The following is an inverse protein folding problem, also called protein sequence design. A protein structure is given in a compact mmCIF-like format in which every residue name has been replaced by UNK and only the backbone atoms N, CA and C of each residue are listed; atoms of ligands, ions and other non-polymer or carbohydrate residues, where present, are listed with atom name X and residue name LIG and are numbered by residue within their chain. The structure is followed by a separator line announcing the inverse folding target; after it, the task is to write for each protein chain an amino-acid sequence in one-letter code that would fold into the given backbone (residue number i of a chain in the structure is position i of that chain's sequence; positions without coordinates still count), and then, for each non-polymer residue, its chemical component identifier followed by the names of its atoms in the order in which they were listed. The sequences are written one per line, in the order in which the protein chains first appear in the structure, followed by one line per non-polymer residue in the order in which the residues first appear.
data_IF_882357930618
#
_entry.id   IF_882357930618
#
_cell.length_a   1.000
_cell.length_b   1.000
_cell.length_c   1.000
_cell.angle_alpha   90.00
_cell.angle_beta   90.00
_cell.angle_gamma   90.00
#
_symmetry.space_group_name_H-M   'P 1'
#
loop_
_entity.id
_entity.type
_entity.pdbx_description
1 polymer ?
#
# COMPACT_ATOMS: atom_id res chain seq x y z
N UNK A 1 -42.38 -10.18 11.39
CA UNK A 1 -41.33 -11.32 11.17
C UNK A 1 -40.59 -10.51 9.80
N UNK A 2 -39.35 -10.04 10.63
CA UNK A 2 -38.53 -9.78 9.52
C UNK A 2 -37.60 -10.43 8.69
N UNK A 3 -37.74 -9.99 7.60
CA UNK A 3 -37.43 -10.87 6.93
C UNK A 3 -35.89 -11.74 6.79
N UNK A 4 -35.49 -12.64 6.51
CA UNK A 4 -34.04 -13.34 6.20
C UNK A 4 -32.94 -12.27 5.22
N UNK A 5 -34.08 -11.87 3.99
CA UNK A 5 -33.02 -11.26 3.46
C UNK A 5 -32.61 -9.63 3.94
N UNK A 6 -34.00 -9.10 4.52
CA UNK A 6 -33.41 -8.16 4.76
C UNK A 6 -32.17 -7.70 6.01
N UNK A 7 -32.20 -8.46 6.94
CA UNK A 7 -31.21 -8.67 8.12
C UNK A 7 -29.65 -9.51 6.91
N UNK A 8 -29.55 -9.23 6.20
CA UNK A 8 -28.24 -9.83 5.64
C UNK A 8 -28.31 -8.73 4.93
N UNK A 9 -28.86 -8.38 4.51
CA UNK A 9 -28.62 -6.63 3.23
C UNK A 9 -28.42 -5.74 4.59
N UNK A 10 -29.11 -5.84 5.65
CA UNK A 10 -28.42 -4.64 6.54
C UNK A 10 -26.97 -5.21 6.87
N UNK A 11 -26.52 -6.15 7.86
CA UNK A 11 -25.59 -6.36 8.01
C UNK A 11 -24.34 -6.52 7.01
N UNK A 12 -24.59 -6.57 5.70
CA UNK A 12 -23.41 -6.47 4.59
C UNK A 12 -23.67 -4.91 4.25
N UNK A 13 -24.37 -3.94 4.38
CA UNK A 13 -24.43 -2.62 4.85
C UNK A 13 -23.98 -2.09 5.62
N UNK A 14 -24.04 -2.34 6.60
CA UNK A 14 -23.56 -2.05 7.85
C UNK A 14 -21.23 -2.29 8.20
N UNK A 15 -20.94 -3.42 7.48
CA UNK A 15 -19.60 -3.77 6.99
C UNK A 15 -19.10 -2.62 5.99
N UNK A 16 -19.80 -2.13 5.20
CA UNK A 16 -19.45 -1.45 4.06
C UNK A 16 -19.57 -0.04 4.46
N UNK A 17 -20.59 0.83 5.75
CA UNK A 17 -19.88 1.50 6.03
C UNK A 17 -19.42 2.07 7.33
N UNK A 18 -19.06 0.86 8.06
CA UNK A 18 -17.75 0.50 8.85
C UNK A 18 -16.37 0.93 8.17
N UNK A 19 -16.41 -0.32 6.54
CA UNK A 19 -15.34 0.06 6.07
C UNK A 19 -15.31 1.75 5.03
N UNK A 20 -16.29 2.17 4.87
CA UNK A 20 -16.19 3.40 4.22
C UNK A 20 -15.57 4.51 5.08
N UNK A 21 -16.06 4.45 6.23
CA UNK A 21 -16.16 5.33 7.58
C UNK A 21 -14.45 5.64 7.79
N UNK A 22 -14.31 4.30 7.91
CA UNK A 22 -12.43 3.89 8.20
C UNK A 22 -12.52 3.58 9.73
N UNK A 23 -13.85 2.82 9.99
CA UNK A 23 -13.75 2.42 11.14
C UNK A 23 -13.92 1.00 11.73
N UNK A 24 -13.81 0.16 10.36
CA UNK A 24 -13.32 -1.08 10.39
C UNK A 24 -12.82 -2.25 11.20
N UNK A 25 -11.30 -1.16 11.48
CA UNK A 25 -10.89 -1.46 12.27
C UNK A 25 -11.31 -1.92 13.99
N UNK A 26 -11.73 -1.26 14.55
CA UNK A 26 -12.31 -1.23 15.90
C UNK A 26 -13.13 -2.67 16.17
N UNK A 27 -13.98 -3.21 15.16
CA UNK A 27 -14.87 -4.65 14.72
C UNK A 27 -14.24 -5.94 13.98
N UNK A 28 -13.03 -5.75 13.50
CA UNK A 28 -12.63 -6.91 12.65
C UNK A 28 -13.32 -8.41 13.19
N UNK A 29 -13.10 -8.66 13.71
CA UNK A 29 -13.40 -9.86 14.71
C UNK A 29 -14.70 -10.12 14.70
N UNK A 30 -15.93 -9.15 14.76
CA UNK A 30 -17.34 -9.05 14.51
C UNK A 30 -17.73 -9.21 13.00
N UNK A 31 -16.75 -7.90 12.27
CA UNK A 31 -16.85 -8.48 10.74
C UNK A 31 -16.77 -9.94 9.88
N UNK A 32 -15.81 -10.62 10.24
CA UNK A 32 -15.19 -11.63 10.19
C UNK A 32 -16.08 -12.53 10.42
N UNK A 33 -16.80 -12.61 11.84
CA UNK A 33 -17.61 -13.82 12.36
C UNK A 33 -19.43 -13.81 11.08
N UNK A 34 -19.57 -12.21 11.10
CA UNK A 34 -20.73 -11.72 9.91
C UNK A 34 -20.45 -12.43 8.36
N UNK A 35 -19.53 -11.87 7.90
CA UNK A 35 -18.90 -12.86 7.06
C UNK A 35 -18.72 -14.38 6.98
N UNK A 36 -18.29 -15.21 7.81
CA UNK A 36 -18.19 -16.42 7.93
C UNK A 36 -20.03 -16.97 7.72
N UNK A 37 -20.81 -15.92 8.71
CA UNK A 37 -21.94 -16.74 9.12
C UNK A 37 -22.86 -16.32 7.74
N UNK A 38 -22.67 -15.31 6.98
CA UNK A 38 -23.01 -14.79 5.29
C UNK A 38 -22.46 -15.86 4.24
N UNK A 39 -21.45 -16.19 4.44
CA UNK A 39 -20.34 -17.51 3.42
C UNK A 39 -21.18 -18.67 3.57
N UNK A 40 -21.39 -19.25 5.00
CA UNK A 40 -22.16 -20.66 5.04
C UNK A 40 -23.37 -20.76 4.34
N UNK A 41 -24.23 -20.00 4.20
CA UNK A 41 -25.67 -19.86 3.88
C UNK A 41 -25.83 -18.84 2.17
N UNK A 42 -24.24 -18.76 1.47
CA UNK A 42 -24.21 -18.12 0.53
C UNK A 42 -25.05 -18.96 -0.89
N UNK A 43 -25.97 -19.80 -0.69
CA UNK A 43 -26.13 -20.22 -1.85
C UNK A 43 -27.87 -19.90 -1.74
N UNK A 44 -28.21 -20.01 -0.36
CA UNK A 44 -30.06 -19.46 -0.43
C UNK A 44 -29.96 -18.11 0.03
N UNK A 45 -28.69 -17.12 0.19
CA UNK A 45 -28.81 -16.18 0.11
C UNK A 45 -29.38 -15.51 -1.55
N UNK A 46 -28.49 -16.06 -2.51
CA UNK A 46 -28.74 -16.05 -3.74
C UNK A 46 -29.67 -16.47 -4.88
N UNK A 47 -30.47 -17.19 -4.06
CA UNK A 47 -32.02 -17.95 -4.53
C UNK A 47 -32.98 -16.83 -3.49
N UNK A 48 -33.14 -16.73 -2.51
CA UNK A 48 -33.77 -15.69 -1.66
C UNK A 48 -33.83 -13.80 -2.65
N UNK A 49 -32.56 -13.97 -3.02
CA UNK A 49 -32.21 -12.15 -3.42
C UNK A 49 -32.64 -12.67 -4.60
N UNK A 50 -33.13 -13.07 -5.54
CA UNK A 50 -33.53 -13.20 -7.11
C UNK A 50 -32.56 -12.88 -8.06
N UNK A 51 -31.73 -12.64 -7.76
CA UNK A 51 -30.06 -11.89 -8.53
C UNK A 51 -30.41 -10.60 -8.38
N UNK A 52 -30.65 -10.02 -7.33
CA UNK A 52 -30.65 -8.20 -6.99
C UNK A 52 -28.66 -8.19 -7.21
N UNK A 53 -28.46 -7.51 -8.22
CA UNK A 53 -27.39 -6.98 -8.55
C UNK A 53 -26.50 -5.95 -7.85
N UNK A 54 -27.11 -5.39 -6.98
CA UNK A 54 -26.48 -4.59 -5.82
C UNK A 54 -25.96 -5.94 -4.39
N UNK A 55 -26.79 -6.56 -4.12
CA UNK A 55 -26.95 -7.51 -3.08
C UNK A 55 -25.61 -8.57 -3.68
N UNK A 56 -25.60 -9.12 -4.87
CA UNK A 56 -24.78 -9.85 -4.97
C UNK A 56 -23.30 -8.92 -5.53
N UNK A 57 -23.32 -7.56 -6.00
CA UNK A 57 -22.72 -6.80 -6.12
C UNK A 57 -21.25 -6.87 -4.48
N UNK A 58 -22.20 -6.75 -3.94
CA UNK A 58 -22.32 -5.94 -2.15
C UNK A 58 -21.17 -7.74 -1.75
N UNK A 59 -21.84 -8.70 -1.91
CA UNK A 59 -21.82 -9.93 -1.57
C UNK A 59 -20.09 -10.19 -1.64
N UNK A 60 -20.17 -10.36 -3.25
CA UNK A 60 -19.16 -10.50 -4.02
C UNK A 60 -17.74 -9.80 -3.53
N UNK A 61 -17.72 -8.63 -3.75
CA UNK A 61 -16.86 -7.44 -2.85
C UNK A 61 -16.04 -7.86 -1.95
N UNK A 62 -17.42 -8.09 -0.79
CA UNK A 62 -17.01 -7.96 1.09
C UNK A 62 -15.90 -9.25 1.62
N UNK A 63 -17.04 -10.54 0.01
CA UNK A 63 -16.45 -11.66 0.91
C UNK A 63 -14.74 -12.04 -0.03
N UNK A 64 -15.01 -11.80 -1.03
CA UNK A 64 -13.86 -11.91 -1.71
C UNK A 64 -12.21 -10.59 -0.87
N UNK A 65 -12.84 -9.22 -0.75
CA UNK A 65 -11.74 -8.38 0.26
C UNK A 65 -11.55 -9.08 1.36
N UNK A 66 -12.55 -10.33 1.85
CA UNK A 66 -11.98 -10.88 3.31
C UNK A 66 -11.14 -12.28 3.08
N UNK A 67 -11.15 -12.64 1.73
CA UNK A 67 -10.09 -13.81 1.03
C UNK A 67 -11.36 -14.97 0.95
N UNK A 68 -12.11 -14.87 0.65
CA UNK A 68 -13.42 -15.77 0.79
C UNK A 68 -13.43 -16.17 -0.59
N UNK A 69 -13.57 -17.59 -1.04
CA UNK A 69 -13.17 -18.30 -2.07
C UNK A 69 -14.55 -18.28 -2.67
N UNK A 70 -14.75 -16.86 -3.57
CA UNK A 70 -16.04 -16.57 -4.14
C UNK A 70 -16.11 -16.74 -5.49
N UNK A 71 -16.82 -17.57 -6.28
CA UNK A 71 -16.31 -18.05 -8.11
C UNK A 71 -17.14 -16.29 -8.75
N UNK A 72 -16.11 -16.38 -9.81
CA UNK A 72 -16.52 -15.32 -10.80
C UNK A 72 -18.07 -15.27 -11.63
N UNK A 73 -18.64 -16.50 -11.37
CA UNK A 73 -19.78 -17.39 -12.23
C UNK A 73 -20.93 -16.30 -11.30
N UNK A 74 -20.72 -16.23 -10.04
CA UNK A 74 -21.94 -15.59 -9.12
C UNK A 74 -22.27 -14.48 -9.30
N UNK A 75 -21.06 -13.66 -10.06
CA UNK A 75 -21.68 -12.04 -10.87
C UNK A 75 -22.41 -11.62 -11.93
N UNK A 76 -21.82 -13.18 -12.72
CA UNK A 76 -22.73 -13.46 -14.01
C UNK A 76 -24.14 -13.12 -13.90
N UNK A 77 -24.93 -13.45 -12.87
CA UNK A 77 -26.60 -13.77 -12.75
C UNK A 77 -26.90 -12.18 -12.45
N UNK A 78 -26.27 -11.40 -12.33
CA UNK A 78 -26.46 -9.83 -12.75
C UNK A 78 -26.66 -9.09 -13.68
N UNK A 79 -27.76 -10.00 -14.55
CA UNK A 79 -28.01 -9.07 -15.86
C UNK A 79 -27.93 -7.45 -16.01
N UNK A 80 -26.99 -7.68 -16.81
CA UNK A 80 -26.78 -6.11 -17.21
C UNK A 80 -27.01 -4.65 -16.71
N UNK A 81 -26.18 -4.32 -15.75
CA UNK A 81 -25.50 -2.52 -15.81
C UNK A 81 -24.50 -2.86 -14.99
N UNK A 82 -23.53 -2.25 -15.03
CA UNK A 82 -21.86 -2.45 -14.51
C UNK A 82 -22.33 -2.36 -12.41
N UNK A 83 -22.18 -3.48 -11.75
CA UNK A 83 -22.33 -3.50 -10.49
C UNK A 83 -21.38 -2.83 -9.77
N UNK A 84 -20.48 -2.52 -10.18
CA UNK A 84 -19.40 -1.30 -9.52
C UNK A 84 -19.86 0.03 -9.82
N UNK A 85 -20.59 0.68 -10.67
CA UNK A 85 -21.48 1.92 -11.27
C UNK A 85 -22.79 2.38 -9.76
N UNK A 86 -23.44 0.67 -9.98
CA UNK A 86 -24.43 1.00 -8.96
C UNK A 86 -23.86 0.79 -7.70
N UNK A 87 -23.12 -0.15 -7.05
CA UNK A 87 -22.39 0.60 -6.06
C UNK A 87 -21.98 1.64 -5.73
N UNK A 88 -21.24 2.43 -6.14
CA UNK A 88 -20.64 3.64 -6.04
C UNK A 88 -22.21 5.01 -5.91
N UNK A 89 -23.70 4.44 -6.63
CA UNK A 89 -24.16 5.84 -7.08
C UNK A 89 -24.75 5.70 -5.56
N UNK A 90 -25.01 4.51 -5.19
CA UNK A 90 -26.13 4.23 -3.70
C UNK A 90 -25.75 4.47 -2.81
N UNK A 91 -23.92 4.14 -2.83
CA UNK A 91 -23.02 4.98 -1.69
C UNK A 91 -23.56 6.76 -0.87
N UNK A 92 -23.72 7.40 -2.37
CA UNK A 92 -24.05 8.43 -2.17
C UNK A 92 -25.32 8.93 -1.51
N UNK A 93 -26.27 7.95 -1.62
CA UNK A 93 -27.67 8.57 -1.31
C UNK A 93 -28.17 8.03 -0.11
N UNK A 94 -27.41 7.43 0.88
CA UNK A 94 -27.85 6.85 2.57
C UNK A 94 -27.68 8.34 3.65
N UNK A 95 -28.76 8.45 3.69
CA UNK A 95 -29.35 9.57 5.15
C UNK A 95 -29.92 8.34 5.70
N UNK A 96 -30.17 8.70 7.30
CA UNK A 96 -31.21 8.50 8.34
C UNK A 96 -31.30 6.94 8.96
N UNK A 97 -29.65 7.08 9.96
CA UNK A 97 -29.88 6.27 11.05
C UNK A 97 -28.95 5.86 11.76
N UNK A 98 -27.70 6.86 11.85
CA UNK A 98 -26.61 6.52 12.55
C UNK A 98 -25.75 7.83 13.53
N UNK A 99 -26.59 8.25 13.80
CA UNK A 99 -26.11 9.98 14.21
C UNK A 99 -24.64 8.69 15.20
N UNK A 100 -24.55 8.28 15.93
CA UNK A 100 -23.67 7.52 16.96
C UNK A 100 -22.81 7.31 15.86
N UNK A 101 -22.94 6.45 15.29
CA UNK A 101 -21.83 5.27 14.14
C UNK A 101 -21.19 6.93 13.56
N UNK A 102 -21.48 7.98 13.11
CA UNK A 102 -21.28 8.90 12.87
C UNK A 102 -20.39 10.09 13.27
N UNK A 103 -21.01 10.00 14.95
CA UNK A 103 -20.04 10.78 16.15
C UNK A 103 -19.10 9.92 16.19
N UNK A 104 -18.96 8.36 16.30
CA UNK A 104 -17.69 7.97 16.65
C UNK A 104 -16.80 7.69 15.88
N UNK A 105 -17.15 7.73 14.06
CA UNK A 105 -16.12 8.04 13.09
C UNK A 105 -15.30 9.23 12.87
N UNK A 106 -15.98 10.25 13.66
CA UNK A 106 -15.35 11.67 13.55
C UNK A 106 -14.67 11.98 14.86
N UNK A 107 -15.09 10.82 15.88
CA UNK A 107 -14.06 11.37 16.60
C UNK A 107 -12.71 10.26 16.70
N UNK A 108 -13.20 9.24 16.06
CA UNK A 108 -11.86 8.38 15.30
C UNK A 108 -10.91 9.00 14.76
N UNK A 109 -11.42 9.33 13.33
CA UNK A 109 -10.82 10.46 13.01
C UNK A 109 -10.20 11.30 13.32
N UNK A 110 -10.49 12.05 14.48
CA UNK A 110 -9.48 13.11 15.24
C UNK A 110 -8.57 12.62 16.13
N UNK A 111 -8.84 11.38 16.52
CA UNK A 111 -7.99 10.71 17.45
C UNK A 111 -6.50 10.51 16.40
N UNK A 112 -7.36 9.35 15.34
CA UNK A 112 -6.02 9.19 14.37
C UNK A 112 -5.19 10.20 13.69
N UNK A 113 -5.86 11.24 13.21
CA UNK A 113 -5.02 12.97 12.91
C UNK A 113 -4.31 13.03 13.97
N UNK A 114 -4.99 13.23 15.34
CA UNK A 114 -3.97 13.62 16.40
C UNK A 114 -2.43 12.74 16.35
N UNK A 115 -2.80 11.17 16.37
CA UNK A 115 -1.70 10.32 16.29
C UNK A 115 -0.79 10.48 15.18
N UNK A 116 -1.15 11.09 14.19
CA UNK A 116 -0.28 11.39 13.15
C UNK A 116 0.74 12.52 12.84
N UNK A 117 -0.09 13.58 13.89
CA UNK A 117 0.67 15.09 13.96
C UNK A 117 1.71 14.52 15.35
N UNK A 118 1.77 13.87 16.01
CA UNK A 118 2.76 13.48 16.75
C UNK A 118 3.95 12.67 16.21
N UNK A 119 3.29 11.84 15.59
CA UNK A 119 4.54 11.06 14.93
C UNK A 119 5.59 11.67 13.60
N UNK A 120 4.89 12.87 13.16
CA UNK A 120 5.08 14.10 12.21
C UNK A 120 6.00 14.51 12.81
N UNK A 121 5.75 15.14 13.63
CA UNK A 121 6.60 16.26 14.78
C UNK A 121 7.95 15.10 14.86
N UNK A 122 8.06 13.92 15.74
CA UNK A 122 9.04 13.08 15.50
C UNK A 122 9.92 12.28 14.35
N UNK A 123 9.25 12.11 12.93
CA UNK A 123 10.13 11.88 12.54
C UNK A 123 10.52 13.52 11.79
N UNK A 124 10.28 14.72 11.75
CA UNK A 124 10.61 15.76 11.50
C UNK A 124 11.92 16.05 12.42
N UNK A 125 11.46 15.66 13.97
CA UNK A 125 13.04 16.09 14.74
C UNK A 125 14.18 15.24 14.41
N UNK A 126 14.31 13.74 13.81
CA UNK A 126 14.48 12.79 13.43
C UNK A 126 15.68 13.30 12.18
N UNK A 127 14.68 13.41 10.75
CA UNK A 127 15.12 14.20 9.77
C UNK A 127 16.23 15.35 10.01
N UNK A 128 15.68 16.52 11.10
CA UNK A 128 16.39 17.76 11.16
C UNK A 128 17.80 17.16 11.90
N UNK A 129 17.76 16.06 12.80
CA UNK A 129 19.24 15.87 13.59
C UNK A 129 20.16 15.29 12.54
N UNK A 130 19.51 14.20 11.21
CA UNK A 130 20.61 13.98 10.52
C UNK A 130 21.64 15.13 9.96
N UNK A 131 20.91 16.36 9.82
CA UNK A 131 21.67 17.30 9.07
C UNK A 131 22.14 17.31 7.51
N UNK A 132 21.20 16.58 7.02
CA UNK A 132 21.34 16.35 5.72
C UNK A 132 20.88 17.12 4.99
N UNK A 133 20.30 18.02 5.28
CA UNK A 133 19.83 19.29 4.48
C UNK A 133 20.48 20.49 4.45
N UNK A 134 21.59 20.31 5.46
CA UNK A 134 22.50 21.46 5.47
C UNK A 134 23.76 20.96 4.51
N UNK A 135 23.95 19.75 4.03
CA UNK A 135 24.62 19.33 3.08
C UNK A 135 24.57 19.03 1.69
N UNK A 136 22.88 18.65 1.78
CA UNK A 136 21.92 18.24 0.53
C UNK A 136 20.68 19.34 0.29
N UNK A 137 21.74 20.27 0.36
CA UNK A 137 20.49 22.02 0.13
C UNK A 137 19.74 22.07 -1.05
N UNK A 138 19.99 20.91 -1.66
CA UNK A 138 19.52 20.86 -3.37
C UNK A 138 18.18 19.87 -3.24
N UNK A 139 17.86 18.85 -2.11
CA UNK A 139 17.15 17.71 -2.05
C UNK A 139 15.96 18.66 -1.83
N UNK A 140 14.87 18.24 -2.37
CA UNK A 140 13.40 19.16 -1.97
C UNK A 140 13.00 18.34 -0.15
N UNK A 141 12.84 19.31 0.40
CA UNK A 141 12.44 18.48 1.68
C UNK A 141 10.79 18.50 1.46
N UNK A 142 10.94 16.96 1.31
CA UNK A 142 9.39 16.15 1.25
C UNK A 142 8.88 15.02 2.03
N UNK A 143 9.33 15.84 3.40
CA UNK A 143 9.03 14.70 4.73
C UNK A 143 7.54 14.08 4.98
N UNK A 144 6.81 15.66 4.93
CA UNK A 144 5.53 15.22 4.67
C UNK A 144 4.78 14.72 3.89
N UNK A 145 5.17 14.50 2.47
CA UNK A 145 4.80 13.57 1.34
C UNK A 145 5.09 11.94 1.70
N UNK A 146 6.06 12.03 2.10
CA UNK A 146 7.15 10.85 2.42
C UNK A 146 6.33 10.19 3.72
N UNK A 147 5.45 11.22 4.64
CA UNK A 147 4.92 10.21 5.32
C UNK A 147 3.37 10.17 5.22
N UNK A 148 2.84 11.17 4.12
CA UNK A 148 1.25 10.39 3.54
C UNK A 148 1.57 8.68 3.30
N UNK A 149 2.78 8.54 2.47
CA UNK A 149 2.53 7.49 1.81
C UNK A 149 2.38 5.97 2.54
N UNK A 150 3.26 5.97 3.67
CA UNK A 150 2.45 4.90 4.77
C UNK A 150 1.36 4.82 5.65
N UNK A 151 0.62 6.59 5.47
CA UNK A 151 -0.90 6.30 6.22
C UNK A 151 -1.60 5.94 5.26
N UNK A 152 -1.23 5.68 3.66
CA UNK A 152 -2.43 5.35 2.88
C UNK A 152 -2.73 3.58 2.95
N UNK A 153 -1.69 3.14 3.30
CA UNK A 153 -1.89 1.62 3.44
C UNK A 153 -1.88 1.55 5.04
N UNK A 154 -1.36 1.83 6.03
CA UNK A 154 -1.61 1.11 7.42
C UNK A 154 -1.85 2.63 8.05
N UNK A 155 -3.06 3.19 7.79
CA UNK A 155 -3.32 4.27 8.68
C UNK A 155 -3.99 3.81 10.18
N UNK A 156 -4.11 3.06 10.67
CA UNK A 156 -4.77 2.55 11.88
C UNK A 156 -3.41 3.24 13.02
N UNK A 157 -3.82 3.28 13.81
CA UNK A 157 -2.77 3.93 14.90
C UNK A 157 -1.98 2.48 15.83
N UNK A 158 -2.48 1.52 16.01
CA UNK A 158 -1.52 0.13 16.16
C UNK A 158 -0.12 0.34 14.73
N UNK A 159 -0.98 0.77 13.76
CA UNK A 159 0.70 0.66 13.07
C UNK A 159 1.98 1.87 12.99
N UNK A 160 2.03 2.80 14.10
CA UNK A 160 2.71 3.87 14.44
C UNK A 160 3.97 3.33 14.08
N UNK A 161 4.91 2.02 14.87
CA UNK A 161 5.92 1.82 14.08
C UNK A 161 6.36 1.76 12.98
N UNK A 162 5.52 1.06 12.27
CA UNK A 162 5.24 1.02 10.89
C UNK A 162 5.65 2.56 10.11
N UNK A 163 4.96 3.66 10.63
CA UNK A 163 4.51 4.04 9.61
C UNK A 163 5.96 5.34 9.86
N UNK A 164 6.44 5.10 11.30
CA UNK A 164 7.84 5.77 11.47
C UNK A 164 8.98 5.36 10.98
N UNK A 165 9.02 3.81 10.73
CA UNK A 165 10.67 2.91 10.27
C UNK A 165 9.92 3.33 8.24
N UNK A 166 8.84 3.23 7.55
CA UNK A 166 9.04 3.50 6.51
C UNK A 166 8.88 5.33 5.83
N UNK A 167 8.77 5.89 6.67
CA UNK A 167 8.83 7.23 6.70
C UNK A 167 9.96 7.48 6.47
N UNK A 168 11.35 7.50 7.29
CA UNK A 168 12.11 7.56 7.08
C UNK A 168 12.91 6.50 5.88
N UNK A 169 12.66 5.24 5.61
CA UNK A 169 13.12 4.57 4.29
C UNK A 169 13.09 5.91 3.40
N UNK A 170 11.43 6.04 3.30
CA UNK A 170 10.70 7.01 2.32
C UNK A 170 12.03 8.14 1.95
N UNK A 171 11.92 8.56 3.17
CA UNK A 171 13.36 9.89 3.05
C UNK A 171 14.46 9.51 2.51
N UNK A 172 14.93 8.53 2.48
CA UNK A 172 16.47 8.23 2.21
C UNK A 172 16.37 8.07 0.81
N UNK A 173 15.11 7.34 0.35
CA UNK A 173 14.87 6.70 -1.04
C UNK A 173 14.83 7.85 -1.91
N UNK A 174 14.13 9.20 -1.52
CA UNK A 174 14.31 10.14 -2.38
C UNK A 174 15.67 11.24 -2.13
N UNK A 175 15.79 11.27 -1.18
CA UNK A 175 17.60 11.51 -1.21
C UNK A 175 18.52 11.27 -2.08
N UNK A 176 18.06 9.39 -2.25
CA UNK A 176 19.33 8.86 -2.93
C UNK A 176 18.79 8.91 -4.20
N UNK A 177 17.47 8.71 -4.77
CA UNK A 177 17.45 9.62 -6.26
C UNK A 177 17.38 10.36 -6.57
N UNK A 178 17.57 11.60 -5.99
CA UNK A 178 17.87 12.79 -6.37
C UNK A 178 19.21 12.58 -6.46
N UNK A 179 19.65 12.00 -5.76
CA UNK A 179 21.35 12.15 -6.28
C UNK A 179 21.82 11.26 -7.42
N UNK A 180 20.94 10.57 -7.83
CA UNK A 180 21.11 9.48 -9.09
C UNK A 180 20.72 10.24 -10.39
N UNK A 181 19.70 11.13 -9.99
CA UNK A 181 18.53 11.80 -11.39
C UNK A 181 19.37 12.74 -11.46
N UNK A 182 19.52 13.93 -10.29
CA UNK A 182 19.52 15.43 -10.98
C UNK A 182 21.00 15.71 -10.46
N UNK A 183 21.99 14.73 -9.57
CA UNK A 183 23.10 15.53 -8.86
C UNK A 183 24.23 15.12 -8.83
N UNK A 184 24.34 13.89 -8.96
CA UNK A 184 25.75 12.68 -9.20
C UNK A 184 26.62 12.77 -10.36
N UNK A 185 27.57 13.08 -10.81
CA UNK A 185 27.98 12.74 -11.56
C UNK A 185 28.26 11.04 -11.72
N UNK A 186 28.42 10.67 -13.36
CA UNK A 186 28.11 9.36 -13.38
C UNK A 186 29.86 8.47 -12.52
N UNK A 187 30.75 9.14 -12.38
CA UNK A 187 31.52 8.61 -11.23
C UNK A 187 31.85 8.49 -10.07
N UNK A 188 30.99 9.77 -9.78
CA UNK A 188 30.51 9.82 -8.19
C UNK A 188 29.09 8.83 -7.77
N UNK A 189 28.25 8.05 -8.98
CA UNK A 189 27.55 7.60 -8.70
C UNK A 189 27.53 5.74 -8.85
N UNK A 190 29.25 5.68 -9.61
CA UNK A 190 29.57 4.95 -9.49
C UNK A 190 30.04 4.13 -8.41
N UNK A 191 31.03 5.27 -8.02
CA UNK A 191 31.81 4.92 -6.10
C UNK A 191 30.60 5.05 -5.72
N UNK A 192 29.59 5.43 -5.88
CA UNK A 192 28.61 5.31 -4.09
C UNK A 192 27.97 4.13 -4.44
N UNK A 193 27.54 3.63 -5.53
CA UNK A 193 27.01 2.11 -5.82
C UNK A 193 27.91 1.04 -5.30
N UNK A 194 29.24 1.05 -5.48
CA UNK A 194 30.12 0.68 -5.21
C UNK A 194 30.36 0.21 -3.60
N UNK A 195 30.14 1.66 -3.22
CA UNK A 195 30.29 1.49 -1.50
C UNK A 195 29.53 0.85 -0.58
N UNK A 196 28.11 1.44 -1.04
CA UNK A 196 26.91 0.58 -1.21
C UNK A 196 26.89 -1.29 -1.14
N UNK A 197 27.11 -1.63 -2.04
CA UNK A 197 27.40 -3.38 -2.91
C UNK A 197 28.29 -3.30 -1.95
N UNK A 198 30.22 -2.59 -1.33
CA UNK A 198 30.77 -3.34 -0.54
C UNK A 198 30.34 -3.00 0.70
N UNK A 199 29.25 -2.56 1.40
CA UNK A 199 28.49 -2.84 2.38
C UNK A 199 28.48 -4.36 2.70
N UNK A 200 27.87 -4.71 1.70
CA UNK A 200 28.00 -6.33 1.88
C UNK A 200 29.03 -7.48 1.76
N UNK A 201 30.30 -6.81 1.98
CA UNK A 201 31.28 -7.36 2.24
C UNK A 201 31.79 -7.35 3.47
N UNK A 202 31.28 -6.20 4.45
CA UNK A 202 31.52 -5.72 5.92
C UNK A 202 30.55 -6.66 6.62
N UNK A 203 31.20 -8.19 6.96
CA UNK A 203 30.16 -9.32 8.45
C UNK A 203 29.00 -8.89 8.26
N UNK A 204 28.14 -7.55 7.41
CA UNK A 204 26.87 -7.77 7.50
C UNK A 204 25.84 -8.75 6.54
N UNK A 205 26.81 -9.46 6.12
CA UNK A 205 26.13 -10.78 5.25
C UNK A 205 25.19 -11.92 6.01
N UNK A 206 24.46 -11.71 6.83
CA UNK A 206 23.31 -11.81 7.68
C UNK A 206 22.45 -11.47 7.54
N UNK A 207 22.59 -10.10 6.87
CA UNK A 207 21.05 -9.76 5.74
C UNK A 207 20.29 -10.01 5.30
N UNK A 208 19.71 -10.45 5.30
CA UNK A 208 18.62 -10.79 3.55
C UNK A 208 18.81 -9.94 2.47
N UNK A 209 19.38 -10.46 1.20
CA UNK A 209 19.09 -9.63 0.22
C UNK A 209 17.68 -8.45 0.12
N UNK A 210 16.87 -8.85 0.42
CA UNK A 210 15.73 -7.75 0.39
C UNK A 210 15.98 -6.41 1.06
N UNK A 211 16.59 -6.86 2.54
CA UNK A 211 16.65 -5.71 3.60
C UNK A 211 18.00 -4.30 2.95
N UNK A 212 18.57 -4.95 1.61
CA UNK A 212 19.76 -4.63 1.48
C UNK A 212 19.53 -3.61 0.54
N UNK A 213 19.88 -2.26 0.04
CA UNK A 213 19.97 -1.10 -0.69
C UNK A 213 20.94 -1.35 -2.27
N UNK A 214 21.42 -2.27 -2.25
CA UNK A 214 22.16 -2.51 -3.13
C UNK A 214 21.05 -2.78 -4.48
N UNK A 215 20.18 -3.40 -4.86
CA UNK A 215 20.07 -3.50 -5.71
C UNK A 215 18.97 -2.05 -6.40
N UNK A 216 18.74 -1.47 -5.48
CA UNK A 216 18.07 -0.21 -5.70
C UNK A 216 19.11 0.38 -6.39
N UNK A 217 20.41 0.90 -5.60
CA UNK A 217 21.30 1.40 -6.07
C UNK A 217 21.68 1.08 -7.46
N UNK A 218 21.74 -0.10 -7.78
CA UNK A 218 22.36 -0.58 -8.91
C UNK A 218 21.19 -0.41 -10.33
N UNK A 219 19.62 -0.43 -9.69
CA UNK A 219 18.80 -0.41 -11.27
C UNK A 219 19.03 1.19 -11.05
N UNK A 220 18.95 2.52 -9.87
CA UNK A 220 19.23 4.27 -10.50
C UNK A 220 20.53 3.84 -11.34
N UNK A 221 21.33 3.09 -11.16
CA UNK A 221 22.78 3.41 -11.83
C UNK A 221 22.65 3.06 -13.56
N UNK A 222 22.03 2.27 -13.26
CA UNK A 222 21.08 1.84 -15.06
C UNK A 222 20.93 2.61 -15.18
N UNK A 223 19.70 3.28 -14.70
CA UNK A 223 18.74 4.57 -15.39
C UNK A 223 20.05 5.66 -15.74
N UNK A 224 20.99 6.01 -14.89
CA UNK A 224 21.93 7.07 -15.13
C UNK A 224 22.83 6.14 -16.01
N UNK A 225 22.92 5.35 -16.14
CA UNK A 225 24.04 4.92 -17.33
C UNK A 225 23.41 5.03 -18.98
N UNK A 226 21.94 4.87 -19.03
CA UNK A 226 20.99 5.41 -19.71
C UNK A 226 20.97 6.43 -20.28
N UNK A 227 20.64 7.30 -19.05
CA UNK A 227 20.71 8.55 -19.04
C UNK A 227 21.75 9.53 -20.25
N UNK A 228 23.11 9.06 -19.48
CA UNK A 228 24.49 9.72 -19.42
C UNK A 228 24.64 9.40 -21.26
N UNK A 229 24.63 7.98 -21.73
CA UNK A 229 24.65 7.68 -23.35
C UNK A 229 23.24 7.83 -23.93
N UNK A 230 22.57 8.72 -23.68
CA UNK A 230 21.64 8.39 -24.54
C UNK A 230 21.05 7.74 -25.20
N UNK A 231 20.91 6.23 -24.42
CA UNK A 231 20.13 5.21 -24.62
C UNK A 231 18.89 5.26 -24.60
N UNK A 232 18.13 4.76 -25.09
CA UNK A 232 16.56 4.61 -24.92
C UNK A 232 16.30 2.95 -24.97
N UNK A 233 15.91 2.68 -23.72
CA UNK A 233 15.49 1.11 -23.56
C UNK A 233 14.68 0.76 -24.43
N UNK A 234 14.09 -0.51 -24.61
CA UNK A 234 12.72 -0.92 -24.71
C UNK A 234 12.16 -0.87 -23.20
N UNK A 235 10.39 -0.76 -24.07
CA UNK A 235 9.87 -0.62 -22.79
C UNK A 235 10.07 -2.10 -22.22
N UNK A 236 10.55 -3.43 -22.56
CA UNK A 236 10.87 -4.93 -21.70
C UNK A 236 11.70 -4.52 -20.93
N UNK A 237 13.08 -3.81 -21.56
CA UNK A 237 14.04 -3.89 -20.56
C UNK A 237 14.35 -2.69 -19.32
N UNK A 238 13.16 -1.38 -19.94
CA UNK A 238 13.28 -0.65 -18.92
C UNK A 238 11.84 -1.50 -17.43
N UNK A 239 11.17 -2.06 -18.15
CA UNK A 239 10.30 -2.60 -16.80
C UNK A 239 11.07 -3.45 -15.80
N UNK A 240 12.06 -4.58 -16.43
CA UNK A 240 12.83 -5.05 -15.92
C UNK A 240 13.84 -4.71 -14.73
N UNK A 241 14.33 -3.18 -14.96
CA UNK A 241 14.89 -2.39 -14.31
C UNK A 241 13.93 -1.50 -13.39
N UNK A 242 12.52 -1.27 -14.00
CA UNK A 242 11.95 0.19 -13.09
C UNK A 242 11.09 -0.69 -12.01
N UNK A 243 11.01 -1.96 -11.90
CA UNK A 243 10.08 -2.59 -10.78
C UNK A 243 10.98 -2.23 -9.52
N UNK A 244 12.39 -2.33 -9.88
CA UNK A 244 13.52 -2.31 -9.06
C UNK A 244 13.68 -0.68 -8.61
N UNK A 245 14.05 0.22 -9.65
CA UNK A 245 14.39 1.65 -9.76
C UNK A 245 13.23 2.41 -8.65
N UNK A 246 11.78 1.62 -8.76
CA UNK A 246 10.86 2.89 -8.00
C UNK A 246 11.00 2.43 -6.61
N UNK A 247 11.72 1.37 -5.94
CA UNK A 247 12.05 1.23 -4.49
C UNK A 247 10.73 0.32 -4.11
N UNK A 248 10.00 -0.04 -5.13
CA UNK A 248 8.88 -0.69 -4.02
C UNK A 248 9.21 -1.96 -3.51
N UNK A 249 10.27 -2.78 -4.00
CA UNK A 249 10.80 -4.01 -3.43
C UNK A 249 11.24 -3.56 -1.50
N UNK A 250 12.22 -1.97 -1.51
CA UNK A 250 12.38 -1.62 -0.05
C UNK A 250 11.40 -1.21 0.87
N UNK A 251 10.24 -1.10 0.14
CA UNK A 251 8.99 -0.15 0.63
C UNK A 251 8.44 -1.83 1.17
N UNK A 252 8.27 -2.86 0.58
CA UNK A 252 7.79 -4.01 1.00
C UNK A 252 8.60 -4.75 1.91
N UNK A 253 9.84 -5.03 1.65
CA UNK A 253 11.16 -5.30 2.59
C UNK A 253 10.81 -4.57 4.25
N UNK A 254 10.57 -3.89 4.35
CA UNK A 254 10.81 -3.32 5.59
C UNK A 254 9.34 -3.41 5.81
N UNK A 255 8.27 -3.11 5.58
CA UNK A 255 6.66 -3.77 6.03
C UNK A 255 6.99 -5.40 6.46
N UNK A 256 7.41 -6.10 5.60
CA UNK A 256 7.92 -7.44 6.12
C UNK A 256 8.30 -8.02 7.29
N UNK A 257 9.34 -7.07 7.59
CA UNK A 257 10.31 -7.00 9.12
C UNK A 257 9.47 -6.47 9.71
N UNK A 258 8.55 -5.74 10.00
CA UNK A 258 7.54 -5.21 11.20
C UNK A 258 6.68 -6.09 11.46
N UNK A 259 6.07 -7.01 10.35
CA UNK A 259 4.79 -8.11 10.73
C UNK A 259 5.24 -8.43 12.45
N UNK A 260 4.70 -9.16 13.15
CA UNK A 260 4.66 -10.10 14.87
C UNK A 260 4.98 -11.12 14.24
N UNK A 261 5.48 -11.89 14.94
CA UNK A 261 5.95 -13.22 14.73
C UNK A 261 7.06 -13.73 13.81
N UNK A 262 7.64 -12.78 13.22
CA UNK A 262 8.49 -13.17 12.00
C UNK A 262 9.01 -14.49 12.32
N UNK A 263 9.33 -15.45 11.67
CA UNK A 263 10.09 -16.47 11.54
C UNK A 263 11.47 -16.64 10.59
N UNK A 264 12.48 -17.27 10.79
CA UNK A 264 13.48 -17.57 9.80
C UNK A 264 12.85 -18.03 8.46
N UNK A 265 11.94 -19.02 8.64
CA UNK A 265 11.69 -19.29 7.13
C UNK A 265 10.85 -18.32 6.10
N UNK A 266 10.09 -17.33 7.25
CA UNK A 266 9.44 -16.55 6.73
C UNK A 266 10.30 -15.22 5.50
N UNK A 267 11.61 -15.04 6.38
CA UNK A 267 12.70 -14.55 5.78
C UNK A 267 13.11 -15.23 4.49
N UNK A 268 13.48 -16.36 5.11
CA UNK A 268 14.08 -17.33 3.68
C UNK A 268 13.18 -16.97 2.35
N UNK A 269 11.69 -16.93 2.52
CA UNK A 269 10.95 -16.87 1.31
C UNK A 269 11.12 -15.56 1.01
N UNK A 270 11.28 -14.53 1.30
CA UNK A 270 11.06 -12.88 1.27
C UNK A 270 12.93 -13.04 0.80
N UNK A 271 13.88 -13.43 0.87
CA UNK A 271 15.02 -13.55 0.29
C UNK A 271 15.51 -13.58 -1.80
N UNK A 272 13.91 -14.17 -2.14
CA UNK A 272 14.50 -14.08 -3.75
C UNK A 272 13.13 -12.79 -4.27
N UNK A 273 12.67 -12.30 -3.45
CA UNK A 273 11.68 -11.12 -4.13
C UNK A 273 10.83 -12.02 -4.31
N UNK A 274 9.37 -12.36 -3.13
CA UNK A 274 8.18 -12.78 -3.89
C UNK A 274 7.67 -12.18 -5.38
N UNK A 275 7.08 -13.03 -6.36
CA UNK A 275 6.08 -12.38 -6.72
C UNK A 275 5.32 -11.48 -6.88
N UNK A 276 4.42 -11.44 -5.65
CA UNK A 276 3.64 -10.25 -5.12
C UNK A 276 4.31 -9.21 -5.05
N UNK A 277 5.75 -9.10 -5.03
CA UNK A 277 6.21 -7.54 -4.26
C UNK A 277 6.70 -7.02 -5.76
N UNK A 278 7.28 -8.01 -6.71
CA UNK A 278 7.77 -7.77 -7.97
C UNK A 278 6.30 -6.84 -8.69
N UNK A 279 5.32 -7.76 -9.17
CA UNK A 279 4.02 -7.36 -9.61
C UNK A 279 3.44 -5.77 -8.66
N UNK A 280 3.65 -5.77 -7.04
CA UNK A 280 3.32 -4.38 -6.34
C UNK A 280 4.15 -3.41 -7.05
N UNK A 281 5.04 -3.46 -7.03
CA UNK A 281 6.50 -2.73 -7.59
C UNK A 281 6.18 -2.49 -9.06
N UNK A 282 6.29 -2.89 -10.24
CA UNK A 282 5.90 -2.97 -11.32
C UNK A 282 4.32 -1.91 -11.34
N UNK A 283 3.20 -2.31 -10.37
CA UNK A 283 2.51 -1.21 -10.49
C UNK A 283 2.18 0.00 -10.26
N UNK A 284 3.20 0.31 -8.71
CA UNK A 284 3.79 1.35 -8.62
C UNK A 284 4.72 2.21 -9.46
N UNK A 285 5.45 1.56 -10.21
CA UNK A 285 6.30 2.59 -11.42
C UNK A 285 5.14 2.76 -12.64
N UNK A 286 4.63 1.75 -12.68
CA UNK A 286 3.69 1.91 -13.91
C UNK A 286 2.41 3.60 -13.88
N UNK A 287 2.32 3.42 -11.86
CA UNK A 287 1.11 4.85 -11.45
C UNK A 287 2.18 5.73 -11.77
N UNK A 288 3.01 5.64 -11.01
CA UNK A 288 4.15 6.78 -10.76
C UNK A 288 4.75 7.51 -12.48
N UNK A 289 4.79 6.19 -13.69
CA UNK A 289 5.16 7.06 -14.81
C UNK A 289 4.35 7.79 -15.85
N UNK A 290 2.67 7.14 -15.45
CA UNK A 290 1.21 7.87 -15.83
C UNK A 290 1.45 9.37 -15.46
N UNK A 291 1.64 9.62 -13.59
CA UNK A 291 2.00 10.67 -13.32
C UNK A 291 2.90 11.55 -13.13
N UNK A 292 4.18 11.35 -13.60
CA UNK A 292 5.30 12.12 -14.01
C UNK A 292 5.67 12.18 -15.26
N UNK A 293 5.25 11.38 -16.58
CA UNK A 293 5.36 11.85 -17.52
C UNK A 293 4.99 13.10 -18.36
N UNK A 294 4.04 13.91 -18.00
CA UNK A 294 3.37 14.92 -18.13
C UNK A 294 4.47 16.23 -18.05
N UNK A 295 5.64 16.07 -18.16
CA UNK A 295 6.40 17.07 -19.12
C UNK A 295 7.35 16.59 -19.88
N UNK A 296 6.85 16.78 -21.17
CA UNK A 296 7.76 16.40 -22.44
C UNK A 296 7.00 17.41 -23.53
#
# INVERSE_FOLDING_TARGET
MIDEETVVVDKLELIDALQQLGIAYHVEKEIKHALDSIFSKLDDIRMETKGNAYIIALLFRLLRGHGFGVSQATTTLAHGEIAHEMVYRRIRERRGDEALLLEFAKLDFNVVQNTYKRELKEVSRWWSNLGLWEKLSFSRDRLAENYLWPVGWAFEPKNSTFRLAQTKANCLITAIDDIYDVYGSLDELELFTEAVDRWDALDIKQLPEYMKWTDLCKAYLVEAKWYNKNYIPTLEEYLQNGWLSISGHVILSYAYCLVPDLTQHDLDLFQNYPEIMQWSSMLLRLYNDLGTSKVG
#
